data_IF_926034636598
#
_entry.id   IF_926034636598
#
_cell.length_a   1.000
_cell.length_b   1.000
_cell.length_c   1.000
_cell.angle_alpha   90.00
_cell.angle_beta   90.00
_cell.angle_gamma   90.00
#
_symmetry.space_group_name_H-M   'P 1'
#
loop_
_entity.id
_entity.type
_entity.pdbx_description
1 polymer ?
#
# COMPACT_ATOMS: atom_id res chain seq x y z
N UNK A 1 4.82 -10.06 -1.55
CA UNK A 1 4.92 -8.62 -2.46
C UNK A 1 4.33 -7.76 -1.97
N UNK A 2 5.07 -6.41 -2.03
CA UNK A 2 4.24 -5.15 -2.05
C UNK A 2 4.67 -4.38 -3.27
N UNK A 3 3.47 -3.84 -3.63
CA UNK A 3 3.46 -2.94 -4.76
C UNK A 3 3.23 -1.82 -4.55
N UNK A 4 2.99 -0.85 -4.89
CA UNK A 4 2.59 0.71 -5.07
C UNK A 4 2.47 0.78 -6.54
N UNK A 5 1.73 1.82 -7.10
CA UNK A 5 1.42 2.29 -8.38
C UNK A 5 0.52 3.78 -8.44
N UNK A 6 1.31 4.58 -9.01
CA UNK A 6 1.31 6.05 -8.85
C UNK A 6 0.47 6.63 -10.21
N UNK A 7 -0.76 6.90 -10.52
CA UNK A 7 -1.02 6.85 -12.27
C UNK A 7 -1.11 8.79 -12.47
N UNK A 8 -1.49 9.00 -13.65
CA UNK A 8 -1.85 10.22 -14.14
C UNK A 8 -2.45 11.39 -13.88
N UNK A 9 -3.88 10.35 -13.56
CA UNK A 9 -5.22 11.02 -13.01
C UNK A 9 -5.46 10.73 -11.45
N UNK A 10 -5.16 11.04 -10.89
CA UNK A 10 -4.68 11.53 -9.70
C UNK A 10 -4.74 10.11 -8.77
N UNK A 11 -4.72 9.11 -9.13
CA UNK A 11 -5.06 7.91 -8.18
C UNK A 11 -3.47 7.23 -8.22
N UNK A 12 -3.90 6.64 -6.97
CA UNK A 12 -2.53 5.59 -6.61
C UNK A 12 -3.03 4.25 -5.95
N UNK A 13 -2.54 3.19 -6.04
CA UNK A 13 -2.53 1.62 -5.47
C UNK A 13 -1.32 1.37 -5.14
N UNK A 14 -1.75 0.67 -3.90
CA UNK A 14 -1.21 -0.09 -3.18
C UNK A 14 -1.87 -1.33 -2.72
N UNK A 15 -1.05 -2.62 -3.40
CA UNK A 15 -1.26 -4.17 -2.89
C UNK A 15 -0.23 -4.84 -2.58
N UNK A 16 -0.24 -5.87 -1.34
CA UNK A 16 0.43 -6.58 -1.09
C UNK A 16 -0.33 -8.12 -1.08
N UNK A 17 0.95 -8.80 -1.84
CA UNK A 17 0.28 -10.20 -1.76
C UNK A 17 1.44 -11.06 -1.48
N UNK A 18 0.64 -12.06 -0.46
CA UNK A 18 1.57 -12.84 0.90
C UNK A 18 1.71 -14.25 0.51
N UNK A 19 2.79 -15.00 -0.01
CA UNK A 19 2.97 -16.12 -0.31
C UNK A 19 3.63 -17.43 0.08
N UNK A 20 3.56 -17.05 1.16
CA UNK A 20 3.78 -17.95 2.63
C UNK A 20 3.65 -17.45 3.77
N UNK A 21 3.65 -18.39 5.16
CA UNK A 21 3.57 -18.44 6.43
C UNK A 21 2.27 -18.18 6.67
N UNK A 22 1.96 -18.12 8.70
CA UNK A 22 0.90 -17.80 9.30
C UNK A 22 0.14 -16.27 8.69
N UNK A 23 -1.05 -16.53 8.64
CA UNK A 23 -2.31 -15.24 8.91
C UNK A 23 -1.78 -14.16 9.30
N UNK A 24 -1.78 -13.23 8.89
CA UNK A 24 -1.36 -11.81 9.22
C UNK A 24 -2.41 -11.01 9.12
N UNK A 25 -2.35 -9.86 10.08
CA UNK A 25 -3.36 -8.75 10.04
C UNK A 25 -2.59 -7.53 9.55
N UNK A 26 -3.27 -7.31 8.47
CA UNK A 26 -2.11 -6.03 7.46
C UNK A 26 -3.07 -4.90 7.16
N UNK A 27 -2.60 -3.60 6.95
CA UNK A 27 -3.06 -2.39 6.22
C UNK A 27 -1.94 -2.06 5.29
N UNK A 28 -2.95 -1.87 4.11
CA UNK A 28 -2.03 -1.13 2.96
C UNK A 28 -2.26 -0.06 2.97
N UNK A 29 -1.16 0.60 2.31
CA UNK A 29 -1.25 2.30 2.30
C UNK A 29 -0.29 3.17 1.27
N UNK A 30 -0.23 4.74 1.39
CA UNK A 30 0.38 5.23 0.50
C UNK A 30 0.93 6.24 1.69
N UNK A 31 2.41 6.71 1.95
CA UNK A 31 2.61 8.13 2.21
C UNK A 31 2.73 8.91 1.12
N UNK A 32 2.46 10.24 1.47
CA UNK A 32 2.91 11.67 0.45
C UNK A 32 3.38 12.64 1.51
N UNK A 33 4.29 13.44 1.23
CA UNK A 33 5.34 14.12 1.92
C UNK A 33 5.05 13.67 3.77
N UNK A 34 4.38 14.60 4.64
CA UNK A 34 4.31 13.82 5.94
C UNK A 34 2.89 13.53 6.09
N UNK A 35 2.17 13.37 5.15
CA UNK A 35 0.77 12.74 5.09
C UNK A 35 1.04 10.94 4.86
N UNK A 36 -0.18 10.35 5.87
CA UNK A 36 -0.23 8.57 6.04
C UNK A 36 -1.28 8.21 5.47
N UNK A 37 -1.84 7.78 4.48
CA UNK A 37 -2.95 6.77 3.96
C UNK A 37 -3.47 5.24 4.33
N UNK A 38 -3.99 4.85 5.20
CA UNK A 38 -4.07 3.71 5.38
C UNK A 38 -5.54 3.06 5.10
N UNK A 39 -5.52 2.42 4.61
CA UNK A 39 -6.66 0.90 4.45
C UNK A 39 -7.26 0.71 5.74
N UNK A 40 -8.52 0.13 5.53
CA UNK A 40 -9.08 -0.55 6.99
C UNK A 40 -8.13 -2.11 6.95
N UNK A 41 -7.88 -2.51 8.85
CA UNK A 41 -7.21 -3.66 8.87
C UNK A 41 -7.86 -4.74 7.79
N UNK A 42 -7.02 -5.95 7.65
CA UNK A 42 -7.32 -7.29 7.36
C UNK A 42 -6.85 -8.44 7.38
N UNK A 43 -7.39 -9.53 7.72
CA UNK A 43 -6.13 -10.77 7.70
C UNK A 43 -6.32 -11.08 6.64
N UNK A 44 -4.84 -11.49 6.14
CA UNK A 44 -4.80 -12.34 5.04
C UNK A 44 -3.84 -13.57 5.52
N UNK A 45 -4.37 -14.52 4.61
CA UNK A 45 -3.57 -16.22 4.70
C UNK A 45 -2.39 -16.04 3.35
N UNK A 46 -1.89 -17.06 3.75
CA UNK A 46 -1.11 -18.13 2.22
C UNK A 46 -1.67 -17.78 0.97
N UNK A 47 -0.99 -17.55 0.10
CA UNK A 47 -1.87 -16.80 -1.21
C UNK A 47 -3.00 -15.78 -1.19
N UNK A 48 -3.17 -15.05 -0.28
CA UNK A 48 -4.23 -14.22 -0.20
C UNK A 48 -3.19 -12.55 -0.98
N UNK A 49 -4.15 -11.82 -0.94
CA UNK A 49 -4.21 -10.11 -1.05
C UNK A 49 -4.65 -9.41 -0.88
N UNK A 50 -4.42 -7.94 -0.30
CA UNK A 50 -5.14 -6.78 -0.02
C UNK A 50 -4.31 -5.59 -1.45
N UNK A 51 -5.48 -5.26 -1.44
CA UNK A 51 -5.43 -3.82 -2.56
C UNK A 51 -5.80 -2.70 -1.74
N UNK A 52 -5.43 -1.44 -2.14
CA UNK A 52 -6.72 -0.37 -1.86
C UNK A 52 -6.66 0.77 -2.92
N UNK A 53 -7.04 1.40 -3.33
CA UNK A 53 -6.96 2.74 -4.23
C UNK A 53 -7.39 3.84 -3.87
N UNK A 54 -7.12 4.88 -3.94
CA UNK A 54 -7.44 6.46 -3.66
C UNK A 54 -7.29 7.01 -4.75
N UNK A 55 -8.37 8.33 -4.90
CA UNK A 55 -8.51 9.11 -5.71
C UNK A 55 -7.80 10.40 -5.25
N UNK A 56 -8.22 11.34 -6.02
CA UNK A 56 -7.74 12.50 -5.61
C UNK A 56 -6.51 13.03 -4.95
N UNK A 57 -5.61 12.08 -5.23
CA UNK A 57 -3.86 11.97 -4.73
C UNK A 57 -3.25 12.73 -5.63
N UNK A 58 -3.03 14.01 -5.32
CA UNK A 58 -2.43 15.00 -6.19
C UNK A 58 -1.72 14.83 -6.93
N UNK A 59 -2.03 15.37 -8.29
CA UNK A 59 -1.41 15.25 -9.51
C UNK A 59 0.74 15.29 -9.75
N UNK A 60 1.32 14.04 -10.03
CA UNK A 60 2.78 14.36 -10.33
C UNK A 60 3.53 14.37 -8.87
N UNK A 61 2.53 14.37 -7.75
CA UNK A 61 3.25 14.15 -6.39
C UNK A 61 4.25 12.72 -6.00
N UNK A 62 5.05 12.84 -5.64
CA UNK A 62 6.06 11.26 -5.18
C UNK A 62 4.93 10.51 -3.98
N UNK A 63 4.44 9.59 -4.00
CA UNK A 63 4.23 8.46 -3.17
C UNK A 63 4.88 7.33 -2.95
N UNK A 64 4.83 6.57 -1.67
CA UNK A 64 5.39 5.38 -1.13
C UNK A 64 4.01 4.70 -0.96
N UNK A 65 4.46 3.74 -1.32
CA UNK A 65 3.30 2.55 -0.90
C UNK A 65 3.74 2.12 0.35
N UNK A 66 2.35 1.57 1.38
CA UNK A 66 2.83 1.14 2.77
C UNK A 66 2.31 0.29 3.19
N UNK A 67 2.74 -0.92 3.79
CA UNK A 67 2.39 -1.86 4.29
C UNK A 67 2.79 -2.01 5.90
N UNK A 68 1.64 -1.98 6.60
CA UNK A 68 1.83 -2.47 7.85
C UNK A 68 1.33 -3.62 8.50
N UNK A 69 1.94 -4.48 9.33
CA UNK A 69 1.51 -5.49 9.81
C UNK A 69 2.28 -5.92 11.22
N UNK A 70 1.52 -6.65 11.80
CA UNK A 70 2.28 -7.10 13.13
C UNK A 70 3.58 -7.42 13.41
N UNK A 71 4.42 -7.82 12.11
CA UNK A 71 6.42 -7.42 12.25
C UNK A 71 6.63 -6.61 11.54
N UNK A 72 6.12 -5.32 11.51
CA UNK A 72 6.56 -4.27 11.75
C UNK A 72 5.71 -3.26 10.31
N UNK A 73 6.39 -2.34 9.96
CA UNK A 73 5.72 -1.41 8.67
C UNK A 73 6.61 -1.68 7.44
N UNK A 74 6.50 -1.79 6.04
CA UNK A 74 7.51 -1.99 5.01
C UNK A 74 6.53 -1.07 4.18
N UNK A 75 7.53 -0.43 3.50
CA UNK A 75 7.87 0.22 2.26
C UNK A 75 8.21 -0.42 0.88
N UNK A 76 7.27 0.60 -0.33
CA UNK A 76 7.96 0.53 -1.60
C UNK A 76 8.90 1.53 -2.06
N UNK A 77 9.68 1.75 -3.58
CA UNK A 77 10.23 2.49 -3.20
C UNK A 77 9.01 3.49 -4.07
N UNK A 78 9.80 5.23 -3.84
CA UNK A 78 9.12 6.77 -3.97
C UNK A 78 8.35 6.05 -5.54
N UNK A 79 7.27 6.32 -5.98
CA UNK A 79 6.24 5.98 -7.37
C UNK A 79 6.01 7.64 -7.65
N UNK A 80 6.33 8.12 -9.08
CA UNK A 80 6.22 9.36 -9.06
C UNK A 80 5.07 8.86 -10.71
N UNK A 81 4.16 9.77 -10.92
CA UNK A 81 3.97 9.69 -12.16
C UNK A 81 5.38 10.18 -13.57
#
# INVERSE_FOLDING_TARGET
MLQHYKYTNDVATTAYYKTGGSAVSVKVGYAQGSSTHYSVSSTISSGGSKSATWTGVAYCTTTVGLLSASSGTYQTPPAVC
#
